data_IF_438364663895
#
_entry.id   IF_438364663895
#
_cell.length_a   1.000
_cell.length_b   1.000
_cell.length_c   1.000
_cell.angle_alpha   90.00
_cell.angle_beta   90.00
_cell.angle_gamma   90.00
#
_symmetry.space_group_name_H-M   'P 1'
#
loop_
_entity.id
_entity.type
_entity.pdbx_description
1 polymer ?
#
# COMPACT_ATOMS: atom_id res chain seq x y z
N UNK A 1 5.58 10.89 16.00
CA UNK A 1 4.13 10.51 16.11
C UNK A 1 3.86 9.06 17.17
N UNK A 2 2.87 9.12 18.39
CA UNK A 2 2.46 7.93 18.63
C UNK A 2 1.65 7.37 17.66
N UNK A 3 0.90 6.35 17.57
CA UNK A 3 0.15 5.02 17.08
C UNK A 3 -1.10 5.88 17.13
N UNK A 4 -1.57 6.53 17.83
CA UNK A 4 -2.97 7.35 18.03
C UNK A 4 -2.98 8.69 17.40
N UNK A 5 -2.00 9.53 17.34
CA UNK A 5 -1.94 10.79 16.15
C UNK A 5 -1.75 9.82 14.92
N UNK A 6 -1.42 8.88 14.64
CA UNK A 6 -0.90 8.40 13.27
C UNK A 6 -2.52 7.78 12.82
N UNK A 7 -3.45 7.42 13.63
CA UNK A 7 -4.79 6.98 13.48
C UNK A 7 -5.56 8.30 13.40
N UNK A 8 -5.09 9.29 14.43
CA UNK A 8 -5.67 10.26 13.51
C UNK A 8 -5.67 11.17 12.37
N UNK A 9 -4.26 10.71 11.53
CA UNK A 9 -4.06 10.61 9.63
C UNK A 9 -4.73 9.74 9.30
N UNK A 10 -5.19 8.26 9.57
CA UNK A 10 -5.81 7.57 8.85
C UNK A 10 -7.30 7.96 8.83
N UNK A 11 -8.08 8.30 9.67
CA UNK A 11 -9.34 9.05 9.66
C UNK A 11 -9.12 10.18 8.67
N UNK A 12 -8.52 11.04 8.89
CA UNK A 12 -8.39 12.40 8.20
C UNK A 12 -8.15 11.73 6.63
N UNK A 13 -6.99 10.83 5.81
CA UNK A 13 -7.34 10.19 5.09
C UNK A 13 -8.75 9.86 4.43
N UNK A 14 -9.68 8.96 5.01
CA UNK A 14 -10.94 8.28 5.35
C UNK A 14 -11.77 9.62 5.08
N UNK A 15 -11.97 10.54 5.90
CA UNK A 15 -12.73 11.93 5.41
C UNK A 15 -12.35 12.30 4.17
N UNK A 16 -11.18 12.74 3.91
CA UNK A 16 -10.85 13.62 2.45
C UNK A 16 -11.43 12.49 1.49
N UNK A 17 -10.96 11.06 1.33
CA UNK A 17 -11.81 10.04 0.63
C UNK A 17 -12.98 10.07 0.38
N UNK A 18 -13.77 10.16 1.24
CA UNK A 18 -14.95 9.87 1.42
C UNK A 18 -15.61 11.78 0.84
N UNK A 19 -15.19 12.39 1.55
CA UNK A 19 -15.77 14.02 2.00
C UNK A 19 -15.58 14.78 0.30
N UNK A 20 -14.49 14.33 -0.03
CA UNK A 20 -14.01 15.21 -1.64
C UNK A 20 -15.06 14.46 -2.68
N UNK A 21 -14.88 13.13 -2.59
CA UNK A 21 -16.01 12.16 -3.73
C UNK A 21 -17.07 12.93 -3.51
N UNK A 22 -17.90 13.21 -2.23
CA UNK A 22 -19.46 13.06 -2.43
C UNK A 22 -19.64 14.60 -2.64
N UNK A 23 -19.03 15.66 -2.45
CA UNK A 23 -19.07 16.60 -3.42
C UNK A 23 -18.69 16.78 -5.19
N UNK A 24 -17.96 15.81 -5.24
CA UNK A 24 -17.38 16.31 -7.21
C UNK A 24 -17.54 15.38 -7.50
N UNK A 25 -18.74 14.56 -8.66
CA UNK A 25 -19.07 14.12 -9.48
C UNK A 25 -17.97 13.59 -10.46
N UNK A 26 -17.40 14.96 -11.11
CA UNK A 26 -16.18 14.84 -12.27
C UNK A 26 -14.88 13.54 -11.51
N UNK A 27 -15.14 13.10 -10.22
CA UNK A 27 -13.81 12.31 -9.66
C UNK A 27 -13.79 11.13 -9.55
N UNK A 28 -12.74 10.53 -10.09
CA UNK A 28 -12.83 9.31 -10.88
C UNK A 28 -11.73 8.27 -9.71
N UNK A 29 -10.71 9.22 -9.19
CA UNK A 29 -9.83 8.31 -8.36
C UNK A 29 -9.19 9.90 -7.30
N UNK A 30 -8.42 9.39 -6.42
CA UNK A 30 -8.25 10.26 -5.25
C UNK A 30 -6.98 9.31 -5.23
N UNK A 31 -5.89 9.64 -5.50
CA UNK A 31 -4.37 9.45 -4.63
C UNK A 31 -3.94 10.06 -3.75
N UNK A 32 -3.78 9.57 -2.44
CA UNK A 32 -2.97 10.10 -1.27
C UNK A 32 -2.00 9.37 -1.13
N UNK A 33 -0.77 10.21 -0.96
CA UNK A 33 0.26 10.20 -0.76
C UNK A 33 1.39 11.36 -0.29
N UNK A 34 2.84 10.34 0.15
CA UNK A 34 3.82 11.36 1.34
C UNK A 34 4.82 10.95 0.69
N UNK A 35 5.27 12.19 0.26
CA UNK A 35 6.64 12.56 -0.16
C UNK A 35 7.68 13.11 1.51
N UNK A 36 8.41 12.01 1.96
CA UNK A 36 9.39 12.09 3.06
C UNK A 36 10.71 12.62 2.77
N UNK A 37 11.53 13.65 3.00
CA UNK A 37 12.83 14.11 3.32
C UNK A 37 12.94 15.03 2.01
N UNK A 38 14.36 15.22 1.80
CA UNK A 38 14.53 16.19 0.61
C UNK A 38 14.92 15.84 -0.33
N UNK A 39 15.44 14.25 -0.25
CA UNK A 39 15.87 13.30 -1.19
C UNK A 39 14.67 12.63 -1.90
N UNK A 40 13.47 13.04 -1.20
CA UNK A 40 12.16 12.56 -2.37
C UNK A 40 11.77 13.87 -2.88
N UNK A 41 12.22 15.13 -3.29
CA UNK A 41 11.94 16.01 -3.54
C UNK A 41 10.70 16.89 -2.37
N UNK A 42 10.95 16.70 -1.52
CA UNK A 42 10.56 17.35 -0.23
C UNK A 42 11.16 19.04 0.11
N UNK A 43 10.53 20.13 -0.04
CA UNK A 43 11.12 21.03 0.14
C UNK A 43 10.62 22.02 1.45
N UNK A 44 9.74 21.57 2.33
CA UNK A 44 9.30 21.93 3.28
C UNK A 44 9.05 20.82 4.87
N UNK A 45 10.34 21.11 5.48
CA UNK A 45 10.85 19.83 6.55
C UNK A 45 9.15 19.92 7.54
N UNK A 46 7.87 20.17 7.52
CA UNK A 46 7.26 20.22 8.21
C UNK A 46 6.76 18.94 8.20
N UNK A 47 5.99 17.99 8.87
CA UNK A 47 5.34 16.54 8.12
C UNK A 47 3.68 16.72 7.49
N UNK A 48 3.97 16.48 6.19
CA UNK A 48 2.62 16.47 5.69
C UNK A 48 2.49 15.28 4.43
N UNK A 49 0.85 15.50 4.21
CA UNK A 49 1.05 14.49 3.21
C UNK A 49 0.22 15.44 1.81
N UNK A 50 -0.35 14.67 0.81
CA UNK A 50 -0.66 15.48 -0.53
C UNK A 50 -2.01 14.44 -0.67
N UNK A 51 -3.04 14.71 -1.08
CA UNK A 51 -3.76 14.21 -1.95
C UNK A 51 -4.05 14.75 -3.34
N UNK A 52 -4.35 13.89 -4.42
CA UNK A 52 -4.77 14.35 -5.95
C UNK A 52 -5.55 14.35 -5.67
N UNK A 53 -6.63 14.73 -6.74
CA UNK A 53 -7.86 14.44 -6.93
C UNK A 53 -8.60 14.82 -8.37
N UNK A 54 -8.65 13.52 -9.17
CA UNK A 54 -8.52 13.03 -10.26
C UNK A 54 -9.76 12.73 -11.23
N UNK A 55 -10.02 13.17 -12.45
CA UNK A 55 -10.90 12.82 -13.12
C UNK A 55 -10.78 12.04 -14.35
N UNK A 56 -9.82 10.88 -14.42
CA UNK A 56 -9.37 9.23 -14.66
C UNK A 56 -8.56 8.75 -13.87
N UNK A 57 -8.17 7.56 -13.72
CA UNK A 57 -8.21 6.62 -12.90
C UNK A 57 -6.76 6.56 -13.87
N UNK A 58 -5.24 6.71 -12.81
CA UNK A 58 -4.09 6.83 -12.97
C UNK A 58 -3.47 5.78 -13.40
N UNK A 59 -2.54 5.68 -13.96
CA UNK A 59 -1.53 4.36 -14.90
C UNK A 59 -1.73 3.28 -14.29
N UNK A 60 -0.56 3.68 -13.06
CA UNK A 60 -0.09 2.58 -11.86
C UNK A 60 -1.49 2.03 -11.19
N UNK A 61 -2.20 2.67 -10.83
CA UNK A 61 -3.75 2.40 -10.07
C UNK A 61 -4.64 1.42 -11.19
N UNK A 62 -4.55 2.15 -12.71
CA UNK A 62 -5.36 1.54 -13.04
C UNK A 62 -5.15 -0.03 -13.71
N UNK A 63 -3.46 -0.42 -13.64
CA UNK A 63 -2.90 -1.73 -14.19
C UNK A 63 -3.47 -2.41 -13.14
N UNK A 64 -2.83 -2.25 -12.09
CA UNK A 64 -2.69 -2.30 -10.89
C UNK A 64 -4.64 -3.38 -10.51
N UNK A 65 -5.25 -2.37 -10.62
CA UNK A 65 -7.15 -2.39 -10.62
C UNK A 65 -7.32 -3.76 -11.94
N UNK A 66 -6.76 -3.73 -13.38
CA UNK A 66 -6.70 -4.50 -14.13
C UNK A 66 -6.46 -6.08 -13.73
N UNK A 67 -4.80 -5.89 -13.27
CA UNK A 67 -4.68 -7.15 -13.09
C UNK A 67 -5.37 -8.03 -11.90
N UNK A 68 -5.62 -7.27 -10.78
CA UNK A 68 -6.56 -7.74 -9.49
C UNK A 68 -7.77 -8.47 -10.60
N UNK A 69 -8.47 -7.64 -11.28
CA UNK A 69 -9.87 -8.05 -11.89
C UNK A 69 -9.30 -9.41 -12.71
N UNK A 70 -8.49 -9.23 -13.71
CA UNK A 70 -8.24 -10.62 -14.25
C UNK A 70 -7.86 -11.63 -13.68
N UNK A 71 -6.94 -11.40 -12.47
CA UNK A 71 -6.47 -13.11 -11.52
C UNK A 71 -7.92 -13.39 -10.89
N UNK A 72 -8.52 -12.22 -9.99
CA UNK A 72 -10.28 -13.28 -10.20
C UNK A 72 -11.08 -13.84 -10.68
N UNK A 73 -10.49 -13.49 -12.12
CA UNK A 73 -11.54 -14.54 -13.24
C UNK A 73 -10.92 -15.53 -13.55
N UNK A 74 -9.24 -15.51 -13.54
CA UNK A 74 -8.64 -16.48 -14.26
C UNK A 74 -8.23 -17.89 -13.43
N UNK A 75 -8.42 -17.93 -11.87
CA UNK A 75 -8.35 -18.28 -10.59
C UNK A 75 -9.31 -18.70 -10.09
N UNK A 76 -9.07 -19.76 -9.06
CA UNK A 76 -10.25 -20.31 -8.62
C UNK A 76 -10.02 -20.22 -7.03
N UNK A 77 -11.16 -20.04 -6.19
CA UNK A 77 -10.93 -20.12 -4.74
C UNK A 77 -9.94 -20.75 -3.78
N UNK A 78 -8.96 -20.25 -2.87
CA UNK A 78 -8.16 -20.97 -2.07
C UNK A 78 -9.10 -21.36 -1.06
N UNK A 79 -9.00 -22.45 -0.53
CA UNK A 79 -9.77 -22.81 0.92
C UNK A 79 -8.49 -21.86 1.67
N UNK A 80 -9.88 -21.42 2.61
CA UNK A 80 -8.99 -20.84 3.99
C UNK A 80 -9.05 -18.96 3.73
N UNK A 81 -9.08 -19.03 2.26
CA UNK A 81 -8.28 -17.74 2.07
C UNK A 81 -9.73 -16.64 2.13
N UNK A 82 -9.85 -15.41 2.26
CA UNK A 82 -10.84 -14.62 2.17
C UNK A 82 -10.96 -14.51 1.11
N UNK A 83 -12.12 -13.85 0.54
CA UNK A 83 -12.78 -13.69 -0.59
C UNK A 83 -13.11 -12.50 -1.18
N UNK A 84 -13.24 -12.06 -2.32
CA UNK A 84 -13.99 -10.61 -2.51
C UNK A 84 -14.98 -10.71 -2.56
N UNK A 85 -15.96 -9.40 -2.33
CA UNK A 85 -17.51 -9.48 -1.67
C UNK A 85 -18.26 -9.81 -3.34
N UNK A 86 -17.61 -9.74 -4.15
CA UNK A 86 -18.22 -10.90 -5.64
C UNK A 86 -17.99 -12.07 -5.33
N UNK A 87 -17.76 -12.81 -4.39
CA UNK A 87 -17.71 -14.57 -4.11
C UNK A 87 -15.88 -14.97 -5.03
N UNK A 88 -14.92 -14.09 -5.56
CA UNK A 88 -14.07 -14.25 -6.41
C UNK A 88 -12.62 -14.52 -5.85
N UNK A 89 -11.77 -15.07 -6.24
CA UNK A 89 -10.42 -15.02 -5.24
C UNK A 89 -10.02 -13.51 -5.74
N UNK A 90 -9.48 -12.68 -4.49
CA UNK A 90 -8.32 -11.72 -4.60
C UNK A 90 -6.82 -12.03 -4.86
N UNK A 91 -6.46 -11.65 -5.80
CA UNK A 91 -5.03 -11.75 -5.84
C UNK A 91 -3.73 -11.62 -4.71
N UNK A 92 -4.67 -9.98 -4.04
CA UNK A 92 -3.61 -9.36 -3.06
C UNK A 92 -4.00 -10.65 -1.22
N UNK A 93 -5.01 -11.05 -1.71
CA UNK A 93 -5.46 -12.02 -0.25
C UNK A 93 -4.60 -13.41 -0.75
N UNK A 94 -4.75 -13.87 -1.73
CA UNK A 94 -3.77 -15.05 -1.36
C UNK A 94 -2.29 -14.71 -1.49
N UNK A 95 -2.20 -13.62 -2.12
CA UNK A 95 -0.63 -13.62 -1.81
C UNK A 95 -0.15 -13.11 -0.75
N UNK A 96 -1.08 -12.29 0.38
CA UNK A 96 -1.27 -12.31 1.53
C UNK A 96 -0.62 -13.61 2.84
N UNK A 97 -1.67 -14.42 1.89
CA UNK A 97 -2.09 -15.71 2.81
C UNK A 97 -0.64 -16.66 2.09
N UNK A 98 -0.36 -16.78 0.94
CA UNK A 98 1.29 -17.21 0.99
C UNK A 98 2.57 -17.04 1.70
N UNK A 99 2.69 -15.50 1.87
CA UNK A 99 3.37 -14.77 2.33
C UNK A 99 3.32 -15.66 4.12
N UNK A 100 2.36 -15.15 4.41
CA UNK A 100 1.84 -15.61 5.96
C UNK A 100 2.12 -16.76 6.51
N UNK A 101 1.58 -17.98 5.41
CA UNK A 101 2.20 -19.21 5.75
C UNK A 101 3.94 -19.65 5.62
N UNK A 102 4.29 -18.93 4.80
CA UNK A 102 5.86 -18.95 4.59
C UNK A 102 6.45 -18.40 5.78
N UNK A 103 5.99 -17.05 6.49
CA UNK A 103 6.25 -16.95 7.47
C UNK A 103 5.61 -17.57 8.78
N UNK A 104 5.36 -18.26 9.15
CA UNK A 104 4.44 -18.67 10.12
C UNK A 104 5.47 -20.28 10.05
N UNK A 105 5.99 -21.02 8.88
CA UNK A 105 6.79 -21.96 9.42
C UNK A 105 8.40 -21.67 9.59
N UNK A 106 8.64 -20.05 9.58
CA UNK A 106 9.84 -20.04 10.56
C UNK A 106 10.93 -20.16 9.16
N UNK A 107 10.10 -20.11 8.03
CA UNK A 107 11.08 -19.92 6.70
C UNK A 107 12.21 -18.32 6.66
N UNK A 108 13.49 -18.96 6.30
CA UNK A 108 14.55 -17.59 6.32
C UNK A 108 14.25 -17.08 5.12
N UNK A 109 13.73 -17.39 4.19
CA UNK A 109 13.31 -16.47 3.12
C UNK A 109 12.02 -16.08 3.09
N UNK A 110 10.76 -15.82 4.05
CA UNK A 110 10.05 -15.55 4.31
C UNK A 110 10.04 -13.60 4.16
N UNK A 111 9.01 -13.05 3.28
CA UNK A 111 9.49 -11.84 3.39
C UNK A 111 8.50 -10.76 4.08
N UNK A 112 7.95 -11.46 4.90
CA UNK A 112 7.27 -11.01 5.98
C UNK A 112 8.01 -9.69 6.81
N UNK A 113 7.83 -8.75 6.76
CA UNK A 113 8.77 -7.28 8.24
C UNK A 113 8.03 -7.63 9.46
N UNK A 114 6.73 -7.91 9.59
CA UNK A 114 5.74 -7.90 10.79
C UNK A 114 4.23 -7.97 10.49
N UNK A 115 3.37 -8.61 11.77
CA UNK A 115 1.95 -9.26 11.61
C UNK A 115 1.09 -8.35 12.72
N UNK A 116 0.36 -7.37 11.87
CA UNK A 116 -0.78 -7.08 13.07
C UNK A 116 -1.69 -7.33 13.07
N UNK A 117 -2.64 -6.77 14.14
CA UNK A 117 -4.23 -7.74 14.41
C UNK A 117 -4.95 -8.13 12.97
N UNK A 118 -4.63 -7.22 12.01
CA UNK A 118 -5.30 -6.84 10.78
C UNK A 118 -4.68 -6.62 9.64
N UNK A 119 -3.50 -6.18 9.28
CA UNK A 119 -2.50 -5.55 8.65
C UNK A 119 -1.33 -6.43 8.62
N UNK A 120 -0.61 -6.81 7.43
CA UNK A 120 0.53 -7.28 7.30
C UNK A 120 1.83 -5.98 6.63
N UNK A 121 2.70 -6.02 7.09
CA UNK A 121 3.59 -5.79 6.22
C UNK A 121 4.71 -6.83 5.78
N UNK A 122 5.09 -6.05 4.53
CA UNK A 122 6.06 -7.60 3.70
C UNK A 122 6.96 -6.82 2.51
N UNK A 123 7.99 -7.28 2.41
CA UNK A 123 8.81 -6.85 0.68
C UNK A 123 7.82 -7.46 -0.11
N UNK A 124 7.24 -7.21 -0.82
CA UNK A 124 7.06 -7.51 -1.69
C UNK A 124 7.80 -8.33 -2.59
N UNK A 125 7.14 -9.90 -2.78
CA UNK A 125 8.58 -10.43 -4.16
C UNK A 125 9.16 -9.84 -5.39
N UNK A 126 8.02 -8.80 -6.31
CA UNK A 126 8.44 -8.28 -7.15
C UNK A 126 8.78 -6.75 -6.50
N UNK A 127 9.61 -6.37 -5.70
CA UNK A 127 10.01 -5.46 -4.75
C UNK A 127 11.15 -4.84 -6.01
N UNK A 128 10.69 -3.72 -6.72
CA UNK A 128 11.85 -2.77 -7.31
C UNK A 128 13.24 -1.50 -6.33
N UNK A 129 12.31 -0.79 -5.38
CA UNK A 129 13.25 -0.20 -4.36
C UNK A 129 14.00 -1.18 -3.12
N UNK A 130 14.94 -1.18 -2.92
CA UNK A 130 15.90 -1.66 -1.74
C UNK A 130 14.69 -2.47 -1.05
N UNK A 131 14.47 -1.48 0.44
CA UNK A 131 13.28 -1.71 1.07
C UNK A 131 12.19 -1.50 0.80
N UNK A 132 11.29 -1.70 -0.25
CA UNK A 132 10.34 -1.41 -0.85
C UNK A 132 9.05 -2.12 0.25
N UNK A 133 8.15 -1.85 0.63
CA UNK A 133 7.15 -2.17 1.38
C UNK A 133 5.87 -2.40 1.27
N UNK A 134 5.15 -3.34 1.47
CA UNK A 134 4.12 -3.13 1.28
C UNK A 134 3.14 -3.82 2.48
N UNK A 135 2.37 -2.74 2.70
CA UNK A 135 1.16 -2.56 4.18
C UNK A 135 -0.54 -3.25 3.45
N UNK A 136 -0.96 -4.30 3.71
CA UNK A 136 -2.03 -4.70 3.00
C UNK A 136 -3.11 -5.52 4.40
N UNK A 137 -4.17 -5.26 4.31
CA UNK A 137 -5.33 -6.21 5.46
C UNK A 137 -5.11 -7.78 4.70
N UNK A 138 -5.58 -8.34 5.30
CA UNK A 138 -4.73 -10.05 5.04
C UNK A 138 -5.98 -10.50 5.45
N UNK A 139 -6.99 -10.13 6.32
CA UNK A 139 -8.13 -10.89 7.21
C UNK A 139 -9.20 -10.93 6.10
N UNK A 140 -9.65 -9.86 5.23
CA UNK A 140 -11.00 -9.70 4.28
C UNK A 140 -10.65 -8.99 3.41
N UNK A 141 -11.78 -9.11 2.61
CA UNK A 141 -11.91 -7.72 1.19
C UNK A 141 -12.17 -6.11 2.43
N UNK A 142 -11.05 -5.77 1.59
CA UNK A 142 -10.90 -3.85 1.67
C UNK A 142 -10.78 -3.31 0.91
N UNK A 143 -11.96 -2.35 -0.31
CA UNK A 143 -11.12 -2.08 -1.08
C UNK A 143 -10.59 -0.47 -1.11
N UNK A 144 -10.77 -0.01 0.04
CA UNK A 144 -10.89 1.28 0.40
C UNK A 144 -10.34 1.54 1.97
N UNK A 145 -10.25 2.96 2.09
CA UNK A 145 -9.92 3.41 3.40
C UNK A 145 -11.73 4.13 4.06
N UNK A 146 -12.39 3.90 3.52
CA UNK A 146 -14.13 4.21 3.21
C UNK A 146 -14.83 2.98 4.41
N UNK A 147 -13.95 1.70 3.79
CA UNK A 147 -14.37 0.29 4.04
C UNK A 147 -14.01 -0.43 5.50
N UNK A 148 -13.39 0.81 6.11
CA UNK A 148 -12.52 0.38 7.32
C UNK A 148 -13.28 0.79 8.36
N UNK A 149 -12.97 -0.63 9.65
CA UNK A 149 -13.54 -0.46 11.13
C UNK A 149 -13.17 0.56 11.83
N UNK A 150 -13.36 0.81 12.54
CA UNK A 150 -11.93 1.54 13.68
C UNK A 150 -11.11 1.26 14.09
N UNK A 151 -11.63 -0.74 14.34
CA UNK A 151 -10.26 -1.37 14.75
C UNK A 151 -9.40 -1.41 14.09
N UNK A 152 -9.74 -1.50 12.43
CA UNK A 152 -8.89 -1.94 11.57
C UNK A 152 -7.94 -0.86 10.88
N UNK A 153 -8.60 0.75 11.40
CA UNK A 153 -8.15 2.27 10.94
C UNK A 153 -7.08 2.36 12.49
N UNK A 154 -6.77 2.02 12.85
CA UNK A 154 -6.12 2.00 14.70
C UNK A 154 -5.16 0.53 14.45
N UNK A 155 -5.16 -0.32 13.82
CA UNK A 155 -4.46 -1.57 13.21
C UNK A 155 -3.08 -1.24 12.31
N UNK A 156 -3.85 -0.11 11.06
CA UNK A 156 -3.40 0.33 9.89
C UNK A 156 -2.08 0.98 11.05
N UNK A 157 -2.52 2.23 11.81
CA UNK A 157 -2.22 3.31 12.33
C UNK A 157 -0.96 3.07 13.15
N UNK A 158 -0.97 1.74 13.27
CA UNK A 158 0.09 1.22 14.35
C UNK A 158 1.37 0.34 13.41
N UNK A 159 0.39 -0.26 12.55
CA UNK A 159 1.24 -0.82 11.34
C UNK A 159 2.19 0.12 11.14
N UNK A 160 1.87 1.06 9.81
CA UNK A 160 2.14 2.43 9.61
C UNK A 160 3.71 2.92 10.11
N UNK A 161 3.18 3.08 11.53
CA UNK A 161 4.41 3.53 12.80
C UNK A 161 4.92 2.39 12.84
N UNK A 162 4.92 1.33 13.13
CA UNK A 162 5.82 0.13 13.21
C UNK A 162 6.73 0.06 11.86
N UNK A 163 6.26 0.44 10.67
CA UNK A 163 6.95 0.29 9.44
C UNK A 163 7.93 1.41 9.29
N UNK A 164 7.25 2.66 9.44
CA UNK A 164 8.25 3.77 9.55
C UNK A 164 9.62 3.41 10.68
N UNK A 165 9.27 3.19 11.83
CA UNK A 165 10.28 2.97 12.92
C UNK A 165 11.32 2.21 12.46
N UNK A 166 11.21 0.80 11.93
CA UNK A 166 12.15 0.03 11.41
C UNK A 166 12.70 0.77 10.19
N UNK A 167 12.32 1.34 9.61
CA UNK A 167 12.66 2.09 8.15
C UNK A 167 13.58 2.92 8.94
N UNK A 168 13.43 4.00 9.73
CA UNK A 168 14.57 4.84 10.62
C UNK A 168 15.57 4.28 11.31
N UNK A 169 15.24 2.81 12.20
CA UNK A 169 16.14 2.27 12.47
C UNK A 169 17.34 1.66 11.84
N UNK A 170 17.03 1.30 10.80
CA UNK A 170 17.54 0.77 9.91
C UNK A 170 18.73 1.05 9.35
N UNK A 171 19.52 2.25 9.42
CA UNK A 171 20.37 2.93 9.41
C UNK A 171 20.45 4.22 10.23
N UNK A 172 20.00 4.33 11.43
CA UNK A 172 19.52 5.35 12.28
C UNK A 172 19.65 6.63 11.94
N UNK A 173 18.85 7.00 10.99
CA UNK A 173 18.46 8.13 10.38
C UNK A 173 17.04 8.49 9.91
N UNK A 174 16.90 9.51 9.46
CA UNK A 174 14.92 10.16 9.47
C UNK A 174 15.13 9.49 7.78
N UNK A 175 14.35 8.17 7.61
CA UNK A 175 14.26 7.57 6.29
C UNK A 175 13.87 8.18 5.43
N UNK A 176 14.21 8.17 4.31
CA UNK A 176 13.31 9.20 3.34
C UNK A 176 12.28 8.07 2.38
N UNK A 177 11.44 8.61 2.33
CA UNK A 177 10.51 7.25 1.44
C UNK A 177 9.72 8.06 0.49
N UNK A 178 8.90 7.69 -0.64
CA UNK A 178 7.91 7.97 -0.99
C UNK A 178 6.62 6.86 -0.74
N UNK A 179 5.63 7.88 -0.03
CA UNK A 179 4.85 6.73 0.33
C UNK A 179 3.21 6.43 -0.74
N UNK A 180 2.57 5.45 -0.62
CA UNK A 180 1.03 6.30 -1.14
C UNK A 180 0.20 5.08 -0.95
N UNK A 181 -1.27 5.44 -1.13
CA UNK A 181 -2.49 4.35 -0.92
C UNK A 181 -3.13 4.14 -2.07
N UNK A 182 -3.35 2.85 -2.39
CA UNK A 182 -3.66 2.41 -3.56
C UNK A 182 -5.21 1.92 -3.28
N UNK A 183 -6.20 2.00 -3.54
CA UNK A 183 -7.50 2.02 -3.33
C UNK A 183 -8.24 1.71 -4.39
N UNK A 184 -9.55 1.24 -4.05
CA UNK A 184 -10.62 1.27 -5.53
C UNK A 184 -10.61 3.05 -6.07
N UNK A 185 -10.81 3.27 -6.92
CA UNK A 185 -11.52 4.06 -7.65
C UNK A 185 -12.55 4.83 -6.55
N UNK A 186 -13.11 6.33 -6.56
CA UNK A 186 -13.82 6.72 -5.93
C UNK A 186 -15.42 6.59 -6.49
N UNK A 187 -16.27 5.71 -5.80
CA UNK A 187 -17.49 5.41 -6.44
C UNK A 187 -18.65 6.44 -6.67
N UNK A 188 -19.37 6.31 -7.84
CA UNK A 188 -20.01 7.33 -8.23
C UNK A 188 -20.87 6.98 -9.57
N UNK A 189 -21.79 6.15 -9.82
CA UNK A 189 -22.82 5.49 -11.11
C UNK A 189 -22.69 6.39 -12.27
N UNK A 190 -22.48 5.40 -13.31
CA UNK A 190 -22.28 6.45 -14.55
C UNK A 190 -23.16 6.95 -15.23
N UNK A 191 -22.87 7.71 -16.14
CA UNK A 191 -23.96 8.60 -17.11
C UNK A 191 -24.73 7.70 -18.00
N UNK A 192 -24.48 6.24 -17.68
CA UNK A 192 -25.90 5.41 -18.66
C UNK A 192 -27.25 5.49 -17.85
N UNK A 193 -27.08 5.80 -16.80
CA UNK A 193 -28.40 6.12 -15.32
C UNK A 193 -29.24 7.04 -15.64
N UNK A 194 -28.80 8.05 -17.08
CA UNK A 194 -29.34 8.91 -17.51
C UNK A 194 -29.71 8.71 -19.02
N UNK A 195 -29.19 7.60 -19.85
CA UNK A 195 -30.00 7.51 -21.18
C UNK A 195 -30.10 5.72 -21.37
N UNK A 196 -31.56 5.21 -21.71
CA UNK A 196 -32.21 4.68 -21.41
C UNK A 196 -32.33 3.27 -22.42
N UNK A 197 -30.94 3.51 -23.08
CA UNK A 197 -31.07 2.89 -24.27
C UNK A 197 -29.02 2.27 -24.39
N UNK A 198 -28.11 2.53 -23.04
CA UNK A 198 -26.69 1.70 -22.95
C UNK A 198 -27.00 0.76 -22.50
N UNK A 199 -26.62 -0.26 -23.67
CA UNK A 199 -26.24 -1.72 -23.79
C UNK A 199 -24.46 -2.15 -23.62
N UNK A 200 -24.39 -2.56 -22.24
CA UNK A 200 -23.20 -3.53 -22.19
C UNK A 200 -22.07 -2.88 -21.18
N UNK A 201 -22.76 -2.03 -20.91
CA UNK A 201 -21.33 -1.35 -19.75
C UNK A 201 -21.02 -1.32 -18.37
N UNK A 202 -22.30 -2.64 -17.57
CA UNK A 202 -22.38 -2.56 -16.59
C UNK A 202 -21.27 -3.68 -15.61
N UNK A 203 -19.89 -4.41 -16.26
CA UNK A 203 -19.26 -5.24 -15.62
C UNK A 203 -18.24 -4.12 -15.58
N UNK A 204 -17.94 -2.94 -15.99
CA UNK A 204 -16.59 -2.00 -16.09
C UNK A 204 -16.11 -1.45 -14.76
N UNK A 205 -17.32 -1.01 -13.93
CA UNK A 205 -17.70 0.38 -13.23
C UNK A 205 -17.33 -0.10 -11.53
N UNK A 206 -17.46 -1.80 -11.48
CA UNK A 206 -17.23 -1.86 -10.16
C UNK A 206 -15.89 -2.25 -9.75
N UNK A 207 -15.04 -1.95 -9.67
CA UNK A 207 -13.29 -1.71 -9.30
C UNK A 207 -13.76 -1.99 -7.93
N UNK A 208 -14.71 -1.50 -6.97
CA UNK A 208 -14.34 -1.52 -5.65
C UNK A 208 -14.90 -3.17 -5.55
N UNK A 209 -15.00 -3.72 -5.90
CA UNK A 209 -15.46 -5.25 -6.20
C UNK A 209 -14.29 -6.79 -5.99
N UNK A 210 -12.90 -5.92 -6.95
CA UNK A 210 -11.94 -6.28 -7.06
C UNK A 210 -10.59 -5.60 -6.43
N UNK A 211 -10.34 -4.75 -6.15
CA UNK A 211 -9.90 -3.72 -5.19
C UNK A 211 -9.60 -4.18 -4.34
N UNK A 212 -7.88 -4.54 -3.86
CA UNK A 212 -8.04 -4.62 -2.70
C UNK A 212 -6.84 -3.38 -2.02
N UNK A 213 -7.33 -2.71 -0.97
CA UNK A 213 -6.54 -1.80 -0.27
C UNK A 213 -5.30 -2.23 0.26
N UNK A 214 -3.96 -1.08 -0.32
CA UNK A 214 -2.78 -1.44 0.19
C UNK A 214 -2.15 -0.43 -0.29
N UNK A 215 -1.05 -0.03 0.99
CA UNK A 215 -0.21 1.08 0.91
C UNK A 215 1.62 1.00 0.89
N UNK A 216 2.01 1.38 -0.31
CA UNK A 216 3.55 1.16 -0.48
C UNK A 216 4.59 2.12 -0.05
N UNK A 217 5.54 1.79 0.18
CA UNK A 217 6.38 2.67 0.64
C UNK A 217 7.95 2.15 -0.57
N UNK A 218 7.91 3.39 -1.04
CA UNK A 218 9.15 3.16 -2.04
C UNK A 218 10.15 4.29 -1.53
N UNK A 219 11.44 3.45 -0.65
CA UNK A 219 12.60 4.34 -0.35
C UNK A 219 13.73 4.07 -1.09
N UNK A 220 14.10 5.14 -0.96
CA UNK A 220 15.73 5.17 -1.81
C UNK A 220 16.98 4.70 -1.50
N UNK A 221 17.22 4.28 -0.27
CA UNK A 221 18.39 4.35 0.31
C UNK A 221 19.00 2.88 0.14
N UNK A 222 19.74 2.00 0.57
CA UNK A 222 20.56 1.28 -0.40
C UNK A 222 21.03 0.12 0.64
N UNK A 223 22.51 0.94 1.08
CA UNK A 223 23.97 0.35 2.06
C UNK A 223 23.95 1.06 3.33
N UNK A 224 23.47 2.38 3.22
CA UNK A 224 23.76 3.52 4.55
C UNK A 224 22.67 4.63 4.68
N UNK A 225 22.66 5.19 5.59
CA UNK A 225 22.08 6.44 5.51
C UNK A 225 22.39 7.66 4.65
N UNK A 226 23.71 7.73 3.42
CA UNK A 226 24.54 8.15 2.68
C UNK A 226 24.45 7.47 1.25
N UNK A 227 23.92 6.46 1.58
CA UNK A 227 24.26 5.67 -0.27
C UNK A 227 22.71 5.27 -0.70
N UNK A 228 22.42 5.37 -1.73
CA UNK A 228 20.70 5.57 -2.13
C UNK A 228 20.96 4.71 -3.68
N UNK A 229 20.08 3.79 -4.09
CA UNK A 229 19.55 3.43 -5.09
C UNK A 229 19.00 4.59 -5.84
N UNK A 230 20.10 4.57 -7.71
CA UNK A 230 19.38 5.48 -8.47
C UNK A 230 18.59 5.10 -9.55
N UNK A 231 17.32 4.90 -9.89
CA UNK A 231 17.14 4.15 -11.04
C UNK A 231 17.11 5.11 -12.32
N UNK A 232 18.28 4.90 -13.05
CA UNK A 232 18.90 5.43 -13.86
C UNK A 232 19.13 4.83 -15.26
N UNK A 233 20.02 4.93 -16.15
CA UNK A 233 20.55 4.25 -16.91
C UNK A 233 19.84 3.50 -17.92
N UNK A 234 19.72 1.84 -17.13
CA UNK A 234 19.81 0.64 -17.24
C UNK A 234 17.78 1.12 -17.16
N UNK A 235 18.01 1.11 -15.80
CA UNK A 235 16.19 1.12 -15.56
C UNK A 235 15.67 2.32 -15.58
N UNK A 236 15.84 3.46 -16.75
CA UNK A 236 14.96 4.25 -17.53
C UNK A 236 14.85 3.75 -18.80
N UNK A 237 15.84 2.82 -19.45
CA UNK A 237 15.93 2.87 -20.58
C UNK A 237 15.19 1.22 -21.17
N UNK A 238 15.04 0.02 -20.18
CA UNK A 238 15.01 -1.02 -20.10
C UNK A 238 14.16 -1.80 -19.17
N UNK A 239 14.78 -2.08 -18.05
CA UNK A 239 14.26 -2.93 -16.91
C UNK A 239 14.35 -2.24 -15.64
N UNK A 240 13.71 -2.74 -14.80
CA UNK A 240 13.66 -2.68 -13.25
C UNK A 240 15.00 -3.64 -12.48
N UNK A 241 15.87 -2.68 -12.04
CA UNK A 241 16.91 -3.85 -11.40
C UNK A 241 17.23 -3.41 -9.65
N UNK A 242 17.66 -4.49 -9.47
CA UNK A 242 17.67 -4.25 -7.63
C UNK A 242 19.21 -4.86 -7.14
N UNK A 243 19.83 -4.64 -6.14
CA UNK A 243 21.01 -5.02 -5.55
C UNK A 243 21.19 -5.97 -4.30
N UNK A 244 19.70 -6.02 -3.74
CA UNK A 244 20.14 -6.50 -2.80
C UNK A 244 18.81 -7.85 -3.17
N UNK A 245 18.64 -9.15 -2.39
CA UNK A 245 16.87 -9.98 -2.50
C UNK A 245 15.97 -9.40 -1.92
N UNK A 246 14.39 -9.54 -2.03
CA UNK A 246 13.28 -9.16 -1.39
C UNK A 246 13.49 -9.97 0.35
N UNK A 247 13.68 -10.83 0.12
CA UNK A 247 14.12 -11.78 1.40
C UNK A 247 14.80 -11.49 2.54
N UNK A 248 16.26 -10.74 1.76
CA UNK A 248 17.35 -9.82 3.03
C UNK A 248 16.79 -8.82 2.89
N UNK A 249 16.21 -8.04 2.29
CA UNK A 249 15.73 -6.80 2.79
C UNK A 249 14.91 -6.84 3.63
N UNK A 250 13.47 -7.85 3.68
CA UNK A 250 12.76 -8.28 4.86
C UNK A 250 13.02 -8.69 6.40
N UNK A 251 14.16 -9.27 6.06
CA UNK A 251 15.21 -9.95 7.21
C UNK A 251 15.63 -8.47 7.75
N UNK A 252 16.38 -8.04 7.34
CA UNK A 252 16.84 -6.60 7.73
C UNK A 252 15.99 -6.09 8.74
N UNK A 253 14.66 -5.83 7.99
CA UNK A 253 13.54 -4.89 8.21
C UNK A 253 12.91 -5.42 9.29
N UNK A 254 12.81 -6.69 9.68
CA UNK A 254 12.40 -7.59 10.66
C UNK A 254 13.52 -7.37 11.99
N UNK A 255 14.59 -7.32 11.63
CA UNK A 255 15.81 -7.11 12.69
C UNK A 255 15.76 -6.26 13.65
N UNK A 256 15.18 -5.41 12.77
CA UNK A 256 15.11 -3.70 13.36
C UNK A 256 14.18 -3.49 15.05
N UNK A 257 14.36 -3.01 15.70
CA UNK A 257 13.96 -3.13 17.62
C UNK A 257 12.81 -2.15 16.83
N UNK A 258 10.92 -2.42 17.65
CA UNK A 258 9.86 -1.31 17.53
C UNK A 258 10.42 -0.32 18.45
N UNK A 259 11.10 0.13 19.13
CA UNK A 259 11.49 1.26 19.68
C UNK A 259 12.47 2.31 18.57
N UNK A 260 11.63 3.40 18.40
CA UNK A 260 12.79 4.18 17.31
C UNK A 260 14.05 4.12 18.12
N UNK A 261 15.20 4.63 17.27
CA UNK A 261 16.89 4.69 17.81
C UNK A 261 16.45 5.68 18.82
N UNK A 262 15.97 7.16 18.35
CA UNK A 262 16.18 8.38 19.52
C UNK A 262 15.59 8.49 20.61
N UNK A 263 15.00 7.07 20.78
CA UNK A 263 14.10 7.30 21.95
C UNK A 263 15.00 5.75 22.95
N UNK A 264 15.80 5.20 22.51
CA UNK A 264 16.51 4.85 23.60
C UNK A 264 17.65 5.08 23.89
N UNK A 265 17.32 4.45 25.65
CA UNK A 265 18.16 5.29 26.92
C UNK A 265 19.50 4.77 26.31
N UNK A 266 20.45 5.44 26.54
CA UNK A 266 22.60 4.76 26.44
C UNK A 266 21.95 3.84 27.87
#
# INVERSE_FOLDING_TARGET
>A
MSDAEIEGVVKAWTKLYVGVSSGNPWLKYIQIFENKGAMMGCSNPHPHGQAWSLSYIPSRPATILQSQRDYAHSQNPIPNVPLLANGKPSLLLNYAASELAKHQTGDEDSRVILVGKHFIALVPFWASWPFETMVLPFQRHIPSLAALTEEEATDLASTLGAVSRRMDNLFECSFGYSMGVYQAPVHRPSAAELDVNATAAEEADDWAAYAQLHVGFYPPLLRSSTVKKFLVGFELFAETQRDITPEQAAKRLRDCPDLHYKQRKE
#
